data_IF_492165271136
#
_entry.id   IF_492165271136
#
_cell.length_a   1.000
_cell.length_b   1.000
_cell.length_c   1.000
_cell.angle_alpha   90.00
_cell.angle_beta   90.00
_cell.angle_gamma   90.00
#
_symmetry.space_group_name_H-M   'P 1'
#
loop_
_entity.id
_entity.type
_entity.pdbx_description
1 polymer ?
2 polymer ?
3 non-polymer ?
4 water ?
#
# COMPACT_ATOMS: atom_id res chain seq x y z
N UNK A 1 15.61 -3.91 10.53
CA UNK A 1 15.33 -4.49 11.86
C UNK A 1 13.92 -4.28 12.24
N UNK A 2 13.40 -5.26 12.94
CA UNK A 2 12.05 -5.17 13.35
C UNK A 2 11.96 -4.39 14.63
N UNK A 3 10.81 -3.78 14.85
CA UNK A 3 10.57 -2.99 16.06
C UNK A 3 9.88 -3.92 17.05
N UNK A 4 9.33 -3.38 18.12
CA UNK A 4 8.66 -4.21 19.13
C UNK A 4 7.25 -4.65 18.75
N UNK A 5 6.72 -4.09 17.67
CA UNK A 5 5.39 -4.44 17.23
C UNK A 5 5.31 -5.91 16.80
N UNK A 6 4.19 -6.56 17.10
CA UNK A 6 4.02 -7.95 16.72
C UNK A 6 4.03 -8.09 15.21
N UNK A 7 3.43 -7.12 14.53
CA UNK A 7 3.39 -7.13 13.07
C UNK A 7 4.16 -5.94 12.51
N UNK A 8 5.48 -5.98 12.64
CA UNK A 8 6.34 -4.91 12.14
C UNK A 8 6.34 -4.90 10.62
N UNK A 9 5.99 -3.76 10.05
CA UNK A 9 5.93 -3.61 8.60
C UNK A 9 7.28 -3.21 8.01
N UNK A 10 8.30 -3.14 8.86
CA UNK A 10 9.64 -2.77 8.44
C UNK A 10 9.70 -1.53 7.54
N UNK A 11 9.32 -0.35 8.07
CA UNK A 11 9.37 0.85 7.24
C UNK A 11 10.83 1.17 6.88
N UNK A 12 11.73 0.47 7.55
CA UNK A 12 13.17 0.61 7.37
C UNK A 12 13.70 -0.15 6.14
N UNK A 13 12.85 -0.97 5.52
CA UNK A 13 13.24 -1.75 4.36
C UNK A 13 13.55 -0.89 3.13
N UNK A 14 14.28 -1.47 2.18
CA UNK A 14 14.68 -0.77 0.96
C UNK A 14 13.66 -0.84 -0.17
N UNK A 15 12.39 -1.03 0.17
CA UNK A 15 11.33 -1.10 -0.83
C UNK A 15 10.14 -0.28 -0.36
N UNK A 16 9.41 0.30 -1.31
CA UNK A 16 8.21 1.09 -1.02
C UNK A 16 7.08 0.40 -1.77
N UNK A 17 6.00 0.09 -1.07
CA UNK A 17 4.86 -0.58 -1.69
C UNK A 17 3.80 0.42 -2.13
N UNK A 18 3.23 0.19 -3.30
CA UNK A 18 2.21 1.08 -3.85
C UNK A 18 0.93 0.32 -4.19
N UNK A 19 -0.15 1.07 -4.39
CA UNK A 19 -1.43 0.50 -4.78
C UNK A 19 -2.13 1.55 -5.63
N UNK A 20 -2.79 1.10 -6.69
CA UNK A 20 -3.48 2.00 -7.61
C UNK A 20 -5.00 1.95 -7.40
N UNK A 21 -5.64 3.11 -7.51
CA UNK A 21 -7.08 3.19 -7.31
C UNK A 21 -7.88 2.57 -8.45
N UNK A 22 -8.96 1.87 -8.10
CA UNK A 22 -9.84 1.24 -9.08
C UNK A 22 -11.12 2.06 -9.22
N UNK A 23 -11.27 3.05 -8.34
CA UNK A 23 -12.46 3.88 -8.34
C UNK A 23 -12.68 4.81 -9.53
N UNK A 24 -11.64 5.03 -10.33
CA UNK A 24 -11.80 5.90 -11.48
C UNK A 24 -10.68 6.90 -11.73
N UNK A 25 -10.04 7.38 -10.67
CA UNK A 25 -8.95 8.35 -10.84
C UNK A 25 -7.70 7.67 -11.39
N UNK A 26 -7.61 6.36 -11.19
CA UNK A 26 -6.48 5.57 -11.69
C UNK A 26 -5.12 6.04 -11.16
N UNK A 27 -5.12 6.72 -10.02
CA UNK A 27 -3.87 7.22 -9.46
C UNK A 27 -3.17 6.24 -8.53
N UNK A 28 -1.86 6.43 -8.38
CA UNK A 28 -1.02 5.59 -7.54
C UNK A 28 -0.83 6.16 -6.15
N UNK A 29 -0.96 5.30 -5.14
CA UNK A 29 -0.79 5.70 -3.75
C UNK A 29 0.22 4.80 -3.04
N UNK A 30 0.94 5.37 -2.07
CA UNK A 30 1.88 4.60 -1.26
C UNK A 30 0.92 3.83 -0.34
N UNK A 31 1.12 2.52 -0.20
CA UNK A 31 0.23 1.74 0.66
C UNK A 31 0.15 2.22 2.11
N UNK A 32 1.26 2.65 2.70
CA UNK A 32 1.20 3.10 4.09
C UNK A 32 0.42 4.41 4.23
N UNK A 33 0.49 5.25 3.20
CA UNK A 33 -0.21 6.53 3.22
C UNK A 33 -1.72 6.37 3.20
N UNK A 34 -2.20 5.25 2.67
CA UNK A 34 -3.64 5.02 2.61
C UNK A 34 -4.08 3.94 3.60
N UNK A 35 -3.15 3.50 4.45
CA UNK A 35 -3.46 2.51 5.46
C UNK A 35 -3.85 1.10 5.04
N UNK A 36 -3.27 0.61 3.95
CA UNK A 36 -3.59 -0.74 3.50
C UNK A 36 -2.37 -1.64 3.66
N UNK A 37 -2.63 -2.90 4.01
CA UNK A 37 -1.56 -3.88 4.17
C UNK A 37 -1.32 -4.52 2.81
N UNK A 38 -0.16 -5.16 2.62
CA UNK A 38 0.10 -5.79 1.32
C UNK A 38 -0.99 -6.81 1.00
N UNK A 39 -1.50 -7.46 2.04
CA UNK A 39 -2.56 -8.45 1.89
C UNK A 39 -3.80 -7.80 1.30
N UNK A 40 -4.25 -6.72 1.94
CA UNK A 40 -5.42 -5.99 1.49
C UNK A 40 -5.23 -5.53 0.05
N UNK A 41 -4.09 -4.90 -0.21
CA UNK A 41 -3.75 -4.38 -1.52
C UNK A 41 -3.83 -5.41 -2.65
N UNK A 42 -3.51 -6.66 -2.34
CA UNK A 42 -3.53 -7.71 -3.35
C UNK A 42 -4.83 -8.50 -3.46
N UNK A 43 -5.48 -8.76 -2.33
CA UNK A 43 -6.69 -9.57 -2.31
C UNK A 43 -8.03 -8.91 -2.62
N UNK A 44 -8.06 -7.59 -2.73
CA UNK A 44 -9.31 -6.91 -3.05
C UNK A 44 -9.03 -5.63 -3.82
N UNK A 45 -10.07 -4.96 -4.26
CA UNK A 45 -9.90 -3.72 -5.01
C UNK A 45 -9.56 -2.59 -4.05
N UNK A 46 -9.15 -1.45 -4.60
CA UNK A 46 -8.86 -0.30 -3.77
C UNK A 46 -9.58 0.93 -4.32
N UNK A 47 -10.32 1.60 -3.45
CA UNK A 47 -11.07 2.81 -3.82
C UNK A 47 -10.60 3.95 -2.91
N UNK A 48 -9.95 4.96 -3.49
CA UNK A 48 -9.45 6.08 -2.70
C UNK A 48 -10.58 6.94 -2.13
N UNK A 49 -10.24 7.83 -1.20
CA UNK A 49 -11.26 8.68 -0.57
C UNK A 49 -11.96 9.63 -1.54
N UNK A 50 -11.26 10.05 -2.59
CA UNK A 50 -11.86 10.96 -3.56
C UNK A 50 -12.82 10.24 -4.50
N UNK A 51 -12.58 8.96 -4.73
CA UNK A 51 -13.45 8.18 -5.62
C UNK A 51 -14.54 7.46 -4.85
N UNK A 52 -14.40 7.38 -3.53
CA UNK A 52 -15.39 6.70 -2.69
C UNK A 52 -16.75 7.40 -2.73
N UNK B 1 -5.92 -5.55 -5.88
CA UNK B 1 -5.72 -4.30 -6.67
C UNK B 1 -4.34 -4.31 -7.33
N UNK B 2 -4.14 -3.39 -8.27
CA UNK B 2 -2.85 -3.29 -8.95
C UNK B 2 -1.84 -2.72 -7.97
N UNK B 3 -0.69 -3.38 -7.85
CA UNK B 3 0.35 -2.94 -6.93
C UNK B 3 1.71 -2.93 -7.61
N UNK B 4 2.69 -2.34 -6.93
CA UNK B 4 4.05 -2.28 -7.44
C UNK B 4 4.97 -1.92 -6.29
N UNK B 5 6.25 -2.18 -6.49
CA UNK B 5 7.26 -1.87 -5.49
C UNK B 5 8.37 -1.08 -6.17
N UNK B 6 8.88 -0.07 -5.47
CA UNK B 6 9.99 0.72 -5.99
C UNK B 6 11.08 0.72 -4.93
N UNK B 7 12.21 1.34 -5.23
CA UNK B 7 13.36 1.34 -4.32
C UNK B 7 13.38 2.26 -3.08
N UNK B 8 13.74 1.64 -1.95
CA UNK B 8 13.91 2.27 -0.64
C UNK B 8 12.76 2.99 0.06
X LIG C 1 14.62 -2.09 10.84
X LIG D 1 8.17 -1.93 12.99
X LIG E 1 -9.42 7.18 -6.84
#
# INVERSE_FOLDING_TARGET
>A
SVCAAQNCQRPCKDKVDWVQCDGGCDEWFHQVCVGVSPEMAENEDYICINCA
>B
ARTKQTARK
>C hetero
1 ZN ZN
>D hetero
1 ZN ZN
>E hetero
1 ZN ZN
#
